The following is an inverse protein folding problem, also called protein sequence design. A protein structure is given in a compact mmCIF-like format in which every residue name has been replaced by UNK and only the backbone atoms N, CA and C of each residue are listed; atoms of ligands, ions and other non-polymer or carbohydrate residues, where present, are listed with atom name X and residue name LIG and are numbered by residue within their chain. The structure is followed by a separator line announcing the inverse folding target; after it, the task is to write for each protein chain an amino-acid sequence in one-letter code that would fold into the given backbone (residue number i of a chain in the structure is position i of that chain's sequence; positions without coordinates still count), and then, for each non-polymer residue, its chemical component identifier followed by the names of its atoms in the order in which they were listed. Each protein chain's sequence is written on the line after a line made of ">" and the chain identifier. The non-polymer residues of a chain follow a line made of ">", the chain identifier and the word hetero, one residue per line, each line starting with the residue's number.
data_IF_923281022981
#
_entry.id   IF_923281022981
#
_cell.length_a   1.000
_cell.length_b   1.000
_cell.length_c   1.000
_cell.angle_alpha   90.00
_cell.angle_beta   90.00
_cell.angle_gamma   90.00
#
_symmetry.space_group_name_H-M   'P 1'
#
loop_
_entity.id
_entity.type
_entity.pdbx_description
1 polymer ?
#
# COMPACT_ATOMS: atom_id res chain seq x y z
N UNK A 1 11.54 33.19 -80.15
CA UNK A 1 10.57 32.12 -79.87
C UNK A 1 10.94 31.08 -79.49
N UNK A 2 11.01 30.95 -77.65
CA UNK A 2 9.90 30.77 -77.16
C UNK A 2 9.88 31.49 -75.65
N UNK A 3 8.97 31.40 -75.03
CA UNK A 3 9.04 32.56 -73.65
C UNK A 3 8.16 31.59 -72.64
N UNK A 4 8.67 31.66 -71.35
CA UNK A 4 7.86 31.41 -70.03
C UNK A 4 8.43 30.11 -69.72
N UNK A 5 8.73 29.72 -68.08
CA UNK A 5 8.00 29.91 -67.09
C UNK A 5 8.01 30.12 -65.90
N UNK A 6 8.03 31.82 -65.02
CA UNK A 6 7.82 31.71 -63.45
C UNK A 6 8.19 31.10 -62.65
N UNK A 7 8.77 31.68 -61.05
CA UNK A 7 9.02 31.66 -59.94
C UNK A 7 8.00 30.72 -59.68
N UNK A 8 7.55 29.97 -58.33
CA UNK A 8 7.14 29.96 -57.60
C UNK A 8 7.53 30.13 -56.13
N UNK A 9 7.77 30.90 -55.52
CA UNK A 9 7.99 30.94 -53.68
C UNK A 9 6.61 30.82 -52.96
N UNK A 10 6.91 30.80 -51.96
CA UNK A 10 6.54 30.34 -50.60
C UNK A 10 5.03 29.31 -51.02
N UNK A 11 5.16 28.18 -50.07
CA UNK A 11 4.45 27.91 -48.91
C UNK A 11 4.60 26.47 -48.24
N UNK A 12 5.63 26.64 -47.50
CA UNK A 12 5.62 25.80 -46.58
C UNK A 12 6.33 26.14 -45.59
N UNK A 13 5.44 26.73 -44.29
CA UNK A 13 6.17 27.32 -42.99
C UNK A 13 4.37 28.07 -42.26
N UNK A 14 3.41 26.86 -42.70
CA UNK A 14 2.66 26.86 -41.85
C UNK A 14 2.20 25.53 -41.12
N UNK A 15 2.37 24.38 -41.62
CA UNK A 15 2.35 22.98 -41.72
C UNK A 15 2.32 22.27 -39.99
N UNK A 16 3.97 22.72 -40.04
CA UNK A 16 4.33 22.47 -38.68
C UNK A 16 4.15 23.04 -37.23
N UNK A 17 3.72 24.46 -37.60
CA UNK A 17 3.12 25.25 -36.17
C UNK A 17 2.09 24.46 -35.81
N UNK A 18 1.05 24.13 -36.68
CA UNK A 18 -0.08 23.09 -36.42
C UNK A 18 -0.13 21.52 -35.92
N UNK A 19 0.52 21.46 -36.15
CA UNK A 19 1.04 19.94 -35.52
C UNK A 19 1.27 19.73 -34.49
N UNK A 20 2.30 21.00 -33.91
CA UNK A 20 2.88 21.09 -32.56
C UNK A 20 2.25 21.47 -31.55
N UNK A 21 0.88 22.21 -32.44
CA UNK A 21 -0.25 23.09 -31.71
C UNK A 21 -1.08 22.14 -31.10
N UNK A 22 -1.61 21.20 -32.29
CA UNK A 22 -2.60 19.86 -32.13
C UNK A 22 -2.06 18.94 -30.89
N UNK A 23 -1.08 18.61 -30.60
CA UNK A 23 -0.06 17.86 -29.97
C UNK A 23 -0.42 18.57 -28.28
N UNK A 24 0.15 19.84 -28.41
CA UNK A 24 -0.04 20.19 -27.02
C UNK A 24 -1.31 20.45 -26.19
N UNK A 25 -2.60 20.85 -27.10
CA UNK A 25 -3.61 20.19 -27.17
C UNK A 25 -4.69 19.24 -26.57
N UNK A 26 -3.75 18.28 -27.51
CA UNK A 26 -4.23 16.65 -26.95
C UNK A 26 -4.04 16.38 -25.89
N UNK A 27 -2.60 17.01 -25.07
CA UNK A 27 -2.02 16.33 -24.42
C UNK A 27 -2.52 17.49 -23.62
N UNK A 28 -2.95 18.55 -23.41
CA UNK A 28 -3.62 19.42 -22.52
C UNK A 28 -5.16 18.93 -21.82
N UNK A 29 -5.60 18.66 -22.86
CA UNK A 29 -7.06 17.63 -22.65
C UNK A 29 -6.87 16.33 -22.43
N UNK A 30 -5.92 15.83 -22.74
CA UNK A 30 -5.60 14.73 -21.69
C UNK A 30 -5.32 14.68 -20.16
N UNK A 31 -4.53 15.61 -19.80
CA UNK A 31 -4.14 16.10 -18.78
C UNK A 31 -5.65 16.44 -18.11
N UNK A 32 -5.92 17.36 -18.30
CA UNK A 32 -7.69 17.88 -17.75
C UNK A 32 -8.61 16.71 -17.74
N UNK A 33 -8.92 15.65 -18.46
CA UNK A 33 -9.37 14.61 -18.20
C UNK A 33 -8.91 13.88 -16.81
N UNK A 34 -7.57 13.66 -16.99
CA UNK A 34 -6.93 12.89 -15.68
C UNK A 34 -7.26 13.56 -14.32
N UNK A 35 -7.04 14.85 -14.69
CA UNK A 35 -7.95 15.54 -13.35
C UNK A 35 -8.68 15.37 -13.10
N UNK A 36 -9.36 15.51 -14.25
CA UNK A 36 -11.32 15.23 -13.71
C UNK A 36 -11.73 13.79 -13.12
N UNK A 37 -11.15 12.85 -13.50
CA UNK A 37 -11.21 11.89 -13.07
C UNK A 37 -10.49 11.32 -11.97
N UNK A 38 -9.59 11.91 -11.41
CA UNK A 38 -8.87 11.73 -10.30
C UNK A 38 -9.81 12.51 -9.13
N UNK A 39 -10.01 13.85 -9.33
CA UNK A 39 -11.04 14.35 -8.55
C UNK A 39 -12.13 13.74 -8.44
N UNK A 40 -13.11 12.67 -9.59
CA UNK A 40 -14.03 12.06 -9.00
C UNK A 40 -13.43 11.37 -8.49
N UNK A 41 -12.75 10.54 -8.33
CA UNK A 41 -12.19 9.64 -7.94
C UNK A 41 -12.11 10.07 -6.47
N UNK A 42 -11.54 10.60 -5.84
CA UNK A 42 -11.26 11.22 -4.60
C UNK A 42 -12.58 12.20 -4.05
N UNK A 43 -13.45 12.21 -4.69
CA UNK A 43 -14.84 12.98 -4.27
C UNK A 43 -15.45 11.60 -3.80
N UNK A 44 -15.61 10.66 -4.90
CA UNK A 44 -16.43 9.35 -4.24
C UNK A 44 -15.55 8.27 -3.01
N UNK A 45 -14.43 8.51 -2.78
CA UNK A 45 -13.45 7.73 -2.13
C UNK A 45 -13.84 8.76 -0.77
N UNK A 46 -13.64 9.62 -1.12
CA UNK A 46 -13.68 10.70 0.15
C UNK A 46 -15.01 10.45 1.30
N UNK A 47 -16.43 10.52 0.36
CA UNK A 47 -17.74 10.32 0.20
C UNK A 47 -17.82 8.64 0.95
N UNK A 48 -17.36 7.97 0.24
CA UNK A 48 -17.59 6.35 1.27
C UNK A 48 -16.40 6.27 1.91
N UNK A 49 -15.47 6.60 2.19
CA UNK A 49 -14.73 7.18 3.52
C UNK A 49 -15.90 7.35 4.50
N UNK A 50 -16.02 8.81 4.70
CA UNK A 50 -16.85 9.24 5.51
C UNK A 50 -18.24 8.42 5.93
N UNK A 51 -18.72 7.87 4.96
CA UNK A 51 -19.93 6.98 5.53
C UNK A 51 -19.64 6.18 6.17
N UNK A 52 -18.46 4.61 5.75
CA UNK A 52 -17.77 3.93 6.18
C UNK A 52 -17.29 4.55 7.86
N UNK A 53 -16.53 5.73 8.10
CA UNK A 53 -16.27 6.08 9.34
C UNK A 53 -17.12 6.13 10.08
N UNK A 54 -18.28 6.98 10.21
CA UNK A 54 -19.69 7.25 10.62
C UNK A 54 -20.33 5.89 10.85
N UNK A 55 -20.53 4.68 10.24
CA UNK A 55 -21.12 3.51 10.81
C UNK A 55 -20.17 2.59 11.67
N UNK A 56 -18.49 2.86 11.22
CA UNK A 56 -17.46 1.91 11.71
C UNK A 56 -17.68 3.06 13.42
N UNK A 57 -17.74 4.30 13.53
CA UNK A 57 -17.50 4.90 14.56
C UNK A 57 -18.75 4.33 15.56
N UNK A 58 -19.71 4.14 14.96
CA UNK A 58 -21.10 3.60 16.05
C UNK A 58 -21.11 2.17 16.14
N UNK A 59 -20.48 1.14 15.36
CA UNK A 59 -20.36 -0.19 15.46
C UNK A 59 -19.56 -0.30 16.94
N UNK A 60 -18.48 0.70 16.80
CA UNK A 60 -16.86 0.92 17.83
C UNK A 60 -17.49 0.96 19.00
N UNK A 61 -18.27 2.02 19.37
CA UNK A 61 -19.14 2.82 20.25
C UNK A 61 -20.14 1.45 20.82
N UNK A 62 -20.71 0.98 20.29
CA UNK A 62 -21.46 -0.49 20.81
C UNK A 62 -20.47 -1.57 20.89
N UNK A 63 -19.79 -2.12 20.27
CA UNK A 63 -19.12 -3.38 20.53
C UNK A 63 -17.74 -2.89 21.33
N UNK A 64 -17.27 -1.77 21.29
CA UNK A 64 -16.19 -1.25 22.48
C UNK A 64 -16.55 -1.78 23.90
N UNK A 65 -17.61 -1.23 24.25
CA UNK A 65 -18.06 -1.94 25.93
C UNK A 65 -17.83 -3.68 26.03
N UNK A 66 -18.71 -4.30 25.23
CA UNK A 66 -18.57 -5.68 25.37
C UNK A 66 -17.32 -6.82 24.92
N UNK A 67 -16.43 -6.24 23.82
CA UNK A 67 -15.37 -6.60 23.87
C UNK A 67 -14.65 -6.52 24.30
N UNK A 68 -14.12 -5.57 25.42
CA UNK A 68 -13.17 -5.25 26.42
C UNK A 68 -13.03 -6.28 27.09
N UNK A 69 -14.44 -6.56 27.68
CA UNK A 69 -14.52 -7.70 28.71
C UNK A 69 -14.07 -9.04 28.05
N UNK A 70 -15.02 -8.99 26.70
CA UNK A 70 -14.31 -10.54 26.38
C UNK A 70 -13.09 -11.04 25.83
N UNK A 71 -12.30 -9.72 25.50
CA UNK A 71 -10.90 -9.60 25.03
C UNK A 71 -10.07 -9.92 26.81
N UNK A 72 -10.21 -9.40 27.37
CA UNK A 72 -10.03 -9.65 28.78
C UNK A 72 -9.86 -11.44 29.46
N UNK A 73 -10.85 -11.91 29.57
CA UNK A 73 -10.72 -13.40 29.08
C UNK A 73 -10.61 -13.72 28.67
N UNK A 74 -10.32 -13.79 27.18
CA UNK A 74 -9.36 -14.26 26.07
C UNK A 74 -7.89 -13.85 26.06
N UNK A 75 -7.67 -13.48 26.13
CA UNK A 75 -6.10 -13.25 26.77
C UNK A 75 -5.40 -13.81 27.67
N UNK A 76 -6.30 -14.03 28.93
CA UNK A 76 -5.23 -14.74 29.82
C UNK A 76 -5.22 -16.73 29.25
N UNK A 77 -6.14 -17.12 28.47
CA UNK A 77 -6.04 -18.55 28.27
C UNK A 77 -5.16 -18.55 26.62
N UNK A 78 -5.68 -17.14 25.97
CA UNK A 78 -4.24 -16.83 24.73
C UNK A 78 -2.99 -17.34 25.22
N UNK A 79 -2.36 -16.20 26.41
CA UNK A 79 -1.31 -16.33 26.61
C UNK A 79 -0.27 -17.42 27.28
N UNK A 80 -0.85 -18.26 27.42
CA UNK A 80 -0.26 -19.81 27.69
C UNK A 80 -0.09 -20.54 27.07
N UNK A 81 -1.07 -20.31 25.76
CA UNK A 81 -0.70 -21.31 24.57
C UNK A 81 0.31 -20.46 23.65
N UNK A 82 0.51 -19.32 23.19
CA UNK A 82 0.77 -18.69 22.32
C UNK A 82 2.55 -18.72 23.27
N UNK A 83 2.66 -18.55 24.59
CA UNK A 83 4.11 -18.71 24.77
C UNK A 83 5.03 -20.02 24.46
N UNK A 84 4.58 -21.14 23.94
CA UNK A 84 4.64 -22.56 23.78
C UNK A 84 4.89 -22.58 22.47
N UNK A 85 4.38 -21.58 21.77
CA UNK A 85 4.24 -21.97 20.34
C UNK A 85 5.10 -20.85 19.67
N UNK A 86 5.18 -19.82 20.25
CA UNK A 86 6.03 -18.25 19.86
C UNK A 86 7.63 -18.87 18.91
N UNK A 87 8.25 -19.63 19.31
CA UNK A 87 9.10 -20.10 18.46
C UNK A 87 8.45 -20.64 17.53
N UNK A 88 8.26 -21.74 17.36
CA UNK A 88 7.41 -22.07 15.93
C UNK A 88 6.69 -20.82 14.97
N UNK A 89 6.18 -20.05 15.73
CA UNK A 89 5.56 -19.09 14.78
C UNK A 89 6.78 -18.06 14.27
N UNK A 90 8.17 -17.81 15.06
CA UNK A 90 9.34 -17.41 15.14
C UNK A 90 10.09 -17.75 13.57
N UNK A 91 9.98 -19.55 13.42
CA UNK A 91 10.79 -19.83 12.67
C UNK A 91 10.45 -19.91 11.10
N UNK A 92 8.86 -19.72 11.54
CA UNK A 92 8.18 -19.92 10.07
C UNK A 92 8.50 -18.28 9.50
N UNK A 93 8.33 -16.95 10.03
CA UNK A 93 8.52 -15.88 9.48
C UNK A 93 9.40 -15.74 8.79
N UNK A 94 10.96 -16.39 9.95
CA UNK A 94 12.53 -16.20 9.72
C UNK A 94 12.23 -17.10 8.28
N UNK A 95 11.93 -18.33 7.82
CA UNK A 95 11.66 -18.40 6.41
C UNK A 95 11.10 -18.25 5.42
N UNK A 96 9.98 -17.72 5.56
CA UNK A 96 9.07 -16.15 4.72
C UNK A 96 10.03 -14.87 4.73
N UNK A 97 10.79 -14.64 5.68
CA UNK A 97 12.67 -13.71 5.17
C UNK A 97 13.39 -14.08 4.37
N UNK A 98 13.69 -15.18 4.22
CA UNK A 98 14.40 -15.90 3.73
C UNK A 98 14.22 -16.54 2.04
N UNK A 99 12.79 -16.60 2.09
CA UNK A 99 12.21 -16.36 0.66
C UNK A 99 12.21 -15.25 0.20
N UNK A 100 12.24 -14.58 0.69
CA UNK A 100 11.64 -12.38 0.37
C UNK A 100 12.98 -12.46 -0.01
N UNK A 101 14.25 -12.74 0.81
CA UNK A 101 15.74 -12.51 0.02
C UNK A 101 15.99 -13.04 -0.81
N UNK A 102 15.91 -14.34 -0.80
CA UNK A 102 16.57 -15.38 -2.13
C UNK A 102 15.04 -14.79 -3.39
N UNK A 103 14.45 -13.96 -3.62
CA UNK A 103 13.19 -13.73 -4.50
C UNK A 103 13.83 -12.37 -4.84
N UNK A 104 14.13 -11.07 -3.59
CA UNK A 104 14.91 -9.87 -3.99
C UNK A 104 16.37 -10.48 -4.85
N UNK A 105 17.22 -11.64 -4.23
CA UNK A 105 18.51 -11.72 -4.89
C UNK A 105 17.97 -12.18 -6.52
N UNK A 106 17.25 -12.78 -6.84
CA UNK A 106 17.10 -13.32 -8.39
C UNK A 106 16.77 -12.33 -9.34
N UNK A 107 15.39 -11.16 -8.51
CA UNK A 107 15.31 -10.03 -9.17
C UNK A 107 16.36 -8.89 -9.52
N UNK A 108 17.73 -9.00 -8.55
CA UNK A 108 18.90 -8.36 -8.51
C UNK A 108 19.56 -8.96 -9.77
N UNK A 109 19.22 -9.89 -10.30
CA UNK A 109 19.86 -10.36 -11.48
C UNK A 109 19.04 -9.85 -12.71
N UNK A 110 18.01 -9.49 -13.04
CA UNK A 110 16.99 -9.18 -13.69
C UNK A 110 16.56 -7.87 -14.17
N UNK A 111 17.60 -7.12 -13.81
CA UNK A 111 17.90 -5.69 -14.05
C UNK A 111 16.75 -5.04 -13.09
N UNK A 112 15.52 -5.31 -12.05
CA UNK A 112 15.34 -4.73 -11.26
C UNK A 112 15.45 -4.47 -9.97
N UNK A 113 16.29 -3.94 -10.23
CA UNK A 113 17.39 -3.18 -8.30
C UNK A 113 16.37 -2.46 -7.54
N UNK A 114 14.79 -2.22 -7.92
CA UNK A 114 13.87 -0.87 -6.80
C UNK A 114 13.38 -2.24 -6.21
N UNK A 115 12.87 -3.32 -6.86
CA UNK A 115 11.86 -4.37 -6.54
C UNK A 115 12.62 -5.13 -5.10
N UNK A 116 14.39 -5.64 -5.83
CA UNK A 116 15.36 -6.22 -5.08
C UNK A 116 15.68 -5.35 -3.76
N UNK A 117 16.02 -4.15 -3.93
CA UNK A 117 15.95 -3.50 -2.09
C UNK A 117 14.46 -3.30 -1.45
N UNK A 118 13.53 -3.29 -2.03
CA UNK A 118 12.27 -3.43 -1.67
C UNK A 118 11.89 -4.50 -0.68
N UNK A 119 12.21 -5.82 -1.51
CA UNK A 119 12.29 -7.16 -0.87
C UNK A 119 13.19 -7.22 0.41
N UNK A 120 14.45 -6.89 0.38
CA UNK A 120 15.59 -7.14 1.01
C UNK A 120 14.97 -6.48 2.43
N UNK A 121 14.43 -5.22 2.38
CA UNK A 121 13.97 -4.49 3.16
C UNK A 121 13.03 -5.06 4.04
N UNK A 122 12.12 -5.68 3.57
CA UNK A 122 10.89 -6.57 3.80
C UNK A 122 11.11 -7.72 4.50
N UNK A 123 11.97 -8.28 4.03
CA UNK A 123 12.87 -9.53 4.80
C UNK A 123 13.89 -9.18 6.07
N UNK A 124 14.20 -7.78 5.82
CA UNK A 124 14.71 -7.48 6.86
C UNK A 124 13.83 -7.47 8.10
N UNK A 125 12.69 -6.32 7.88
CA UNK A 125 11.53 -6.30 8.60
C UNK A 125 10.79 -7.56 9.52
N UNK A 126 10.61 -8.37 8.68
CA UNK A 126 10.02 -9.96 8.97
C UNK A 126 11.28 -10.04 9.67
N UNK A 127 12.46 -10.79 9.59
CA UNK A 127 13.46 -11.28 10.46
C UNK A 127 13.23 -10.17 11.59
N UNK A 128 13.64 -9.29 11.89
CA UNK A 128 13.63 -8.45 13.03
C UNK A 128 12.18 -8.62 13.95
N UNK A 129 11.30 -8.70 13.14
CA UNK A 129 9.95 -9.16 14.16
C UNK A 129 10.16 -10.79 14.15
N UNK A 130 10.68 -11.41 13.55
CA UNK A 130 10.65 -13.20 14.02
C UNK A 130 11.41 -12.91 14.96
N UNK A 131 12.87 -12.44 15.25
CA UNK A 131 13.54 -12.32 16.95
C UNK A 131 12.87 -11.95 17.82
N UNK A 132 12.49 -10.47 17.29
CA UNK A 132 11.18 -10.07 18.42
C UNK A 132 10.20 -11.00 18.83
N UNK A 133 9.42 -11.87 17.78
CA UNK A 133 8.31 -12.43 18.63
C UNK A 133 8.89 -13.56 19.47
N UNK A 134 10.37 -14.41 19.38
CA UNK A 134 10.59 -15.71 19.97
C UNK A 134 11.28 -14.59 21.33
N UNK A 135 12.19 -13.72 21.17
CA UNK A 135 12.87 -13.20 22.54
C UNK A 135 11.70 -12.40 23.35
N UNK A 136 10.13 -12.31 22.86
CA UNK A 136 9.39 -11.27 23.75
C UNK A 136 8.08 -12.00 24.39
N UNK A 137 7.39 -11.47 25.58
CA UNK A 137 6.58 -11.82 26.04
C UNK A 137 5.18 -11.00 25.71
N UNK A 138 4.15 -12.65 25.60
CA UNK A 138 2.70 -11.78 24.71
C UNK A 138 1.96 -10.85 25.80
N UNK A 139 2.50 -10.64 26.78
CA UNK A 139 1.74 -9.28 27.88
C UNK A 139 2.71 -8.18 27.20
N UNK A 140 4.41 -7.97 26.47
CA UNK A 140 4.89 -7.18 25.89
C UNK A 140 4.30 -6.97 24.84
N UNK A 141 4.02 -7.54 23.64
CA UNK A 141 3.60 -7.55 22.53
C UNK A 141 1.89 -7.18 22.42
N UNK A 142 1.16 -7.37 23.72
CA UNK A 142 -0.02 -6.72 23.61
C UNK A 142 -0.04 -5.15 23.99
N UNK A 143 1.27 -4.56 24.84
CA UNK A 143 1.79 -2.83 24.73
C UNK A 143 1.67 -2.80 23.71
N UNK A 144 2.54 -3.32 22.95
CA UNK A 144 2.88 -2.65 21.94
C UNK A 144 1.96 -2.78 20.84
N UNK A 145 1.15 -3.71 20.81
CA UNK A 145 0.12 -3.45 19.58
C UNK A 145 -1.12 -2.42 20.16
N UNK A 146 -0.97 -2.17 21.74
CA UNK A 146 -2.09 -1.18 21.92
C UNK A 146 -1.49 0.44 21.86
N UNK A 147 -0.22 0.52 22.15
CA UNK A 147 1.04 1.53 21.67
C UNK A 147 0.77 1.56 20.27
N UNK A 148 0.58 0.84 19.13
CA UNK A 148 0.43 1.27 17.67
C UNK A 148 -1.04 1.37 16.96
N UNK A 149 -1.88 1.35 17.81
CA UNK A 149 -3.37 1.32 17.94
C UNK A 149 -3.89 2.83 18.27
N UNK A 150 -2.81 3.57 19.58
CA UNK A 150 -3.38 4.74 19.64
C UNK A 150 -2.29 5.69 19.11
N UNK A 151 -1.18 5.31 18.71
CA UNK A 151 -0.43 6.09 17.77
C UNK A 151 -0.60 5.85 16.25
N UNK A 152 -0.91 5.08 15.91
CA UNK A 152 -0.96 5.02 13.93
C UNK A 152 -2.59 3.92 14.18
N UNK A 153 -3.85 4.83 14.29
CA UNK A 153 -4.64 3.85 14.02
C UNK A 153 -4.96 3.69 12.71
N UNK A 154 -4.77 3.95 11.80
CA UNK A 154 -4.44 4.14 10.17
C UNK A 154 -4.11 2.23 9.96
N UNK A 155 -2.76 2.59 10.72
CA UNK A 155 -1.86 1.18 10.54
C UNK A 155 -2.48 -0.18 11.20
N UNK A 156 -3.17 -0.14 12.72
CA UNK A 156 -3.77 -1.13 13.01
C UNK A 156 -5.14 -1.25 12.43
N UNK A 157 -6.10 -0.41 12.04
CA UNK A 157 -6.95 -0.92 10.92
C UNK A 157 -6.76 -1.44 9.90
N UNK A 158 -5.57 -1.10 8.91
CA UNK A 158 -4.93 -1.84 7.93
C UNK A 158 -4.71 -3.36 7.88
N UNK A 159 -4.04 -3.47 9.24
CA UNK A 159 -3.38 -4.66 9.70
C UNK A 159 -4.82 -5.50 10.14
N UNK A 160 -5.49 -5.12 10.77
CA UNK A 160 -6.50 -6.09 11.03
C UNK A 160 -7.51 -6.47 9.76
N UNK A 161 -7.78 -5.83 9.12
CA UNK A 161 -8.49 -6.04 7.82
C UNK A 161 -7.68 -6.79 7.10
N UNK A 162 -6.28 -7.08 6.69
CA UNK A 162 -5.60 -7.97 6.14
C UNK A 162 -5.61 -9.35 7.21
N UNK A 163 -5.53 -9.03 8.54
CA UNK A 163 -5.62 -10.33 8.86
C UNK A 163 -6.78 -11.01 9.24
N UNK A 164 -7.65 -10.69 8.90
CA UNK A 164 -9.04 -10.89 8.89
C UNK A 164 -9.34 -11.57 6.97
N UNK A 165 -8.40 -10.69 6.44
CA UNK A 165 -8.76 -11.48 5.13
C UNK A 165 -7.57 -12.74 4.82
N UNK A 166 -6.61 -12.92 5.50
CA UNK A 166 -5.60 -14.17 5.65
C UNK A 166 -6.82 -15.55 6.45
N UNK A 167 -7.55 -14.65 7.85
CA UNK A 167 -7.98 -15.94 8.54
C UNK A 167 -9.25 -16.09 8.24
N UNK A 168 -9.97 -15.82 6.99
CA UNK A 168 -11.79 -15.45 7.18
C UNK A 168 -11.55 -16.56 5.70
#
# INVERSE_FOLDING_TARGET
>A
MTNETYTTKTEHTETDNNLTQQAKQAADRTKQQAQAAAEHAKASAKAGAHQAAHEASKMANELGAEAKQMAADATHEAEVRVNEQKGYAADRLSGVAHALRATGENFRNEDEGAFANYADSAADQVDRFAGYLRDQNVNDLARDVQQLAKRQPELFVAGALAAGFFLG
#
